data_IF_470788829690
#
_entry.id   IF_470788829690
#
_cell.length_a   1.000
_cell.length_b   1.000
_cell.length_c   1.000
_cell.angle_alpha   90.00
_cell.angle_beta   90.00
_cell.angle_gamma   90.00
#
_symmetry.space_group_name_H-M   'P 1'
#
loop_
_entity.id
_entity.type
_entity.pdbx_description
1 polymer ?
#
# COMPACT_ATOMS: atom_id res chain seq x y z
N UNK A 1 -26.50 -5.79 15.16
CA UNK A 1 -25.72 -6.59 14.59
C UNK A 1 -25.34 -7.95 14.69
N UNK A 2 -25.33 -8.68 13.81
CA UNK A 2 -24.72 -10.18 14.14
C UNK A 2 -23.68 -10.17 14.91
N UNK A 3 -23.55 -10.89 16.28
CA UNK A 3 -22.28 -11.12 16.52
C UNK A 3 -21.18 -11.60 15.65
N UNK A 4 -21.21 -12.76 14.89
CA UNK A 4 -20.55 -13.35 14.10
C UNK A 4 -19.63 -12.23 13.18
N UNK A 5 -20.73 -11.01 12.63
CA UNK A 5 -19.88 -10.08 11.68
C UNK A 5 -18.64 -9.65 12.31
N UNK A 6 -19.00 -9.22 13.86
CA UNK A 6 -17.98 -8.27 14.45
C UNK A 6 -15.99 -8.71 14.07
N UNK A 7 -15.89 -9.95 14.92
CA UNK A 7 -14.64 -10.38 13.57
C UNK A 7 -14.32 -9.95 12.56
N UNK A 8 -15.24 -9.93 11.54
CA UNK A 8 -14.83 -9.90 10.03
C UNK A 8 -15.11 -8.33 10.05
N UNK A 9 -15.56 -7.62 10.40
CA UNK A 9 -15.85 -5.81 10.14
C UNK A 9 -14.89 -5.66 10.87
N UNK A 10 -13.97 -5.70 12.21
CA UNK A 10 -12.33 -5.73 13.07
C UNK A 10 -11.31 -6.18 11.74
N UNK A 11 -11.47 -6.93 11.10
CA UNK A 11 -10.49 -7.55 10.47
C UNK A 11 -10.84 -6.53 8.97
N UNK A 12 -11.90 -6.59 8.56
CA UNK A 12 -11.66 -5.30 6.95
C UNK A 12 -11.50 -4.10 7.87
N UNK A 13 -11.58 -3.55 8.84
CA UNK A 13 -11.54 -2.60 9.33
C UNK A 13 -9.57 -1.83 9.66
N UNK A 14 -8.64 -3.11 9.85
CA UNK A 14 -7.26 -3.53 9.87
C UNK A 14 -6.82 -3.79 8.79
N UNK A 15 -7.55 -4.78 7.90
CA UNK A 15 -7.41 -4.10 6.40
C UNK A 15 -6.98 -2.63 5.62
N UNK A 16 -8.08 -2.30 5.75
CA UNK A 16 -8.18 -1.15 5.05
C UNK A 16 -7.12 0.19 6.23
N UNK A 17 -6.86 0.31 7.23
CA UNK A 17 -5.73 0.77 8.00
C UNK A 17 -4.20 0.51 7.23
N UNK A 18 -3.88 -1.29 7.17
CA UNK A 18 -2.59 -1.33 6.74
C UNK A 18 -2.47 -0.64 5.34
N UNK A 19 -3.68 -1.18 4.34
CA UNK A 19 -3.29 -0.71 3.21
C UNK A 19 -3.11 0.93 2.95
N UNK A 20 -3.79 1.33 3.95
CA UNK A 20 -3.93 2.64 3.51
C UNK A 20 -2.73 3.39 4.09
N UNK A 21 -1.41 2.86 5.58
CA UNK A 21 -0.58 3.46 5.54
C UNK A 21 0.23 2.73 4.67
N UNK A 22 0.08 1.28 4.08
CA UNK A 22 1.19 1.10 3.01
C UNK A 22 0.97 2.27 1.68
N UNK A 23 0.31 2.72 1.33
CA UNK A 23 -0.18 3.60 0.52
C UNK A 23 0.42 5.14 0.67
N UNK A 24 0.49 5.62 2.01
CA UNK A 24 1.17 6.43 2.12
C UNK A 24 2.61 6.79 2.25
N UNK A 25 3.27 5.51 2.65
CA UNK A 25 4.82 5.16 2.58
C UNK A 25 5.04 5.20 1.52
N UNK A 26 4.43 4.71 0.39
CA UNK A 26 4.50 4.32 -1.22
C UNK A 26 4.27 6.03 -1.72
N UNK A 27 3.12 6.64 -1.62
CA UNK A 27 3.34 8.06 -2.03
C UNK A 27 4.98 9.03 -1.33
N UNK A 28 5.30 8.59 -0.50
CA UNK A 28 6.47 9.12 -0.02
C UNK A 28 7.64 8.80 -0.62
N UNK A 29 8.09 7.37 -0.90
CA UNK A 29 9.01 6.45 -1.52
C UNK A 29 8.86 7.01 -2.93
N UNK A 30 8.18 7.02 -3.39
CA UNK A 30 7.43 7.37 -5.02
C UNK A 30 8.27 8.86 -5.45
N UNK A 31 8.43 9.87 -4.97
CA UNK A 31 8.80 11.08 -4.76
C UNK A 31 10.14 11.00 -4.90
N UNK A 32 11.07 10.41 -4.04
CA UNK A 32 12.36 10.15 -4.17
C UNK A 32 12.67 9.40 -5.68
N UNK A 33 12.16 8.67 -6.12
CA UNK A 33 12.37 7.43 -7.18
C UNK A 33 11.62 8.50 -8.44
N UNK A 34 11.38 10.09 -8.36
CA UNK A 34 10.65 10.16 -9.43
C UNK A 34 9.37 9.63 -10.26
N UNK A 35 8.82 8.92 -9.29
CA UNK A 35 7.10 8.18 -10.05
C UNK A 35 6.47 9.22 -9.16
N UNK A 36 5.41 9.10 -10.18
CA UNK A 36 3.88 9.97 -9.59
C UNK A 36 3.62 9.34 -7.89
N UNK A 37 3.47 10.44 -7.21
CA UNK A 37 3.32 9.70 -6.08
C UNK A 37 1.77 9.50 -5.52
N UNK A 38 0.88 9.57 -6.51
CA UNK A 38 -0.41 9.65 -5.82
C UNK A 38 -0.87 7.84 -6.71
N UNK A 39 -0.82 7.81 -8.23
CA UNK A 39 -0.45 6.86 -8.94
C UNK A 39 0.09 5.43 -7.99
N UNK A 40 1.46 5.28 -7.50
CA UNK A 40 1.89 4.69 -6.72
C UNK A 40 1.26 4.62 -4.89
N UNK A 41 0.58 5.74 -4.84
CA UNK A 41 -0.13 5.46 -3.56
C UNK A 41 -1.37 4.40 -3.95
N UNK A 42 -1.92 4.73 -4.83
CA UNK A 42 -3.17 4.25 -5.54
C UNK A 42 -3.49 3.11 -5.44
N UNK A 43 -2.01 2.92 -6.40
CA UNK A 43 -1.82 1.04 -6.40
C UNK A 43 -1.36 0.40 -5.35
N UNK A 44 -0.97 1.08 -4.58
CA UNK A 44 0.02 0.09 -3.54
C UNK A 44 -1.79 -0.14 -2.40
N UNK A 45 -2.80 1.52 -1.91
CA UNK A 45 -3.40 0.92 -1.35
C UNK A 45 -4.33 -0.40 -1.91
N UNK A 46 -4.58 -0.20 -3.18
CA UNK A 46 -5.41 -1.65 -3.40
C UNK A 46 -4.71 -2.88 -3.72
N UNK A 47 -3.51 -2.97 -3.77
CA UNK A 47 -2.26 -4.25 -4.02
C UNK A 47 -1.54 -4.57 -2.72
N UNK A 48 -1.80 -3.58 -1.88
CA UNK A 48 -0.84 -3.56 -0.36
C UNK A 48 0.42 -4.51 -0.28
N UNK A 49 1.00 -4.41 0.66
CA UNK A 49 2.39 -4.96 0.82
C UNK A 49 3.05 -5.23 -0.54
N UNK A 50 2.57 -6.01 -1.51
CA UNK A 50 3.12 -6.47 -3.09
C UNK A 50 3.64 -5.26 -3.82
N UNK A 51 2.71 -4.12 -3.60
CA UNK A 51 2.52 -3.25 -4.10
C UNK A 51 3.49 -1.70 -3.87
N UNK A 52 3.95 -2.25 -2.73
CA UNK A 52 5.17 -1.55 -1.88
C UNK A 52 6.42 -1.92 -2.26
N UNK A 53 6.68 -3.64 -2.13
CA UNK A 53 7.72 -4.25 -2.31
C UNK A 53 8.12 -3.92 -4.06
N UNK A 54 7.12 -3.82 -5.11
CA UNK A 54 7.65 -3.59 -6.20
C UNK A 54 7.85 -2.47 -6.53
N UNK A 55 7.30 -1.20 -5.76
CA UNK A 55 7.88 0.33 -5.57
C UNK A 55 9.48 -0.10 -5.13
N UNK A 56 9.86 -0.18 -4.18
CA UNK A 56 10.99 -0.56 -3.18
C UNK A 56 11.96 -0.84 -4.79
N UNK A 57 11.62 -2.20 -4.92
CA UNK A 57 12.18 -3.19 -6.04
C UNK A 57 12.51 -2.43 -7.63
N UNK A 58 11.81 -1.72 -7.93
CA UNK A 58 12.08 -0.86 -8.86
C UNK A 58 13.15 0.19 -9.07
N UNK A 59 13.94 -0.09 -7.97
CA UNK A 59 15.45 1.15 -7.46
C UNK A 59 16.36 0.18 -7.89
N UNK A 60 16.14 -1.55 -8.22
CA UNK A 60 17.43 -2.57 -8.10
C UNK A 60 17.50 -2.77 -9.70
N UNK A 61 16.19 -2.57 -10.82
CA UNK A 61 16.66 -2.82 -11.74
C UNK A 61 16.85 -1.27 -12.55
N UNK A 62 16.93 -0.24 -12.29
CA UNK A 62 17.63 0.87 -12.87
C UNK A 62 18.85 1.17 -12.83
N UNK A 63 19.71 0.42 -11.43
CA UNK A 63 21.29 0.27 -11.38
C UNK A 63 21.91 -1.00 -12.44
N UNK A 64 21.02 -1.77 -13.02
CA UNK A 64 21.93 -3.11 -13.76
C UNK A 64 21.79 -2.42 -15.36
#
# INVERSE_FOLDING_TARGET
MPSSLIPIIWIGRFAIAAHTLEGLIAAFFATSKQKSPLKCAIYTFFVGTVGLLELLESDKEAIT
#
